data_IF_594861113292
#
_entry.id   IF_594861113292
#
_cell.length_a   1.000
_cell.length_b   1.000
_cell.length_c   1.000
_cell.angle_alpha   90.00
_cell.angle_beta   90.00
_cell.angle_gamma   90.00
#
_symmetry.space_group_name_H-M   'P 1'
#
loop_
_entity.id
_entity.type
_entity.pdbx_description
1 polymer ?
#
# COMPACT_ATOMS: atom_id res chain seq x y z
N UNK A 1 -0.72 35.58 -12.83
CA UNK A 1 0.14 35.09 -13.98
C UNK A 1 -0.30 36.28 -15.23
N UNK A 2 -1.04 36.75 -15.27
CA UNK A 2 -1.60 38.08 -16.68
C UNK A 2 -0.96 39.01 -15.70
N UNK A 3 -1.01 39.40 -14.78
CA UNK A 3 -0.60 40.55 -13.87
C UNK A 3 0.93 40.84 -13.50
N UNK A 4 1.75 39.51 -14.26
CA UNK A 4 3.08 39.45 -13.92
C UNK A 4 3.95 38.88 -15.39
N UNK A 5 3.23 39.28 -16.55
CA UNK A 5 3.54 39.35 -17.82
C UNK A 5 3.67 38.09 -18.16
N UNK A 6 2.98 36.95 -18.24
CA UNK A 6 3.32 35.42 -18.69
C UNK A 6 2.33 35.34 -19.85
N UNK A 7 3.89 34.72 -21.17
CA UNK A 7 2.86 34.65 -22.64
C UNK A 7 2.10 33.54 -23.07
N UNK A 8 1.21 32.99 -22.05
CA UNK A 8 -0.03 32.24 -21.96
C UNK A 8 -0.78 32.17 -23.26
N UNK A 9 -1.61 31.36 -23.78
CA UNK A 9 -2.40 30.95 -24.73
C UNK A 9 -3.78 30.86 -23.71
N UNK A 10 -4.28 31.81 -23.38
CA UNK A 10 -5.39 31.65 -22.88
C UNK A 10 -6.56 31.49 -22.96
N UNK A 11 -6.79 30.72 -24.54
CA UNK A 11 -7.75 30.56 -24.90
C UNK A 11 -8.00 28.97 -25.16
N UNK A 12 -6.69 28.24 -24.51
CA UNK A 12 -6.48 26.91 -24.49
C UNK A 12 -6.67 26.33 -22.90
N UNK A 13 -7.48 27.89 -21.54
CA UNK A 13 -7.38 27.36 -20.51
C UNK A 13 -8.54 26.12 -20.13
N UNK A 14 -8.39 25.40 -19.44
CA UNK A 14 -9.51 24.04 -18.87
C UNK A 14 -9.73 23.80 -17.77
N UNK A 15 -10.49 23.09 -16.45
CA UNK A 15 -10.12 22.70 -15.44
C UNK A 15 -9.80 20.99 -15.80
N UNK A 16 -9.54 20.45 -14.55
CA UNK A 16 -9.98 18.80 -14.63
C UNK A 16 -10.87 18.06 -14.64
N UNK A 17 -12.26 18.78 -13.96
CA UNK A 17 -13.50 18.47 -13.97
C UNK A 17 -14.15 19.05 -15.10
N UNK A 18 -13.61 19.27 -15.87
CA UNK A 18 -14.52 19.87 -17.04
C UNK A 18 -15.12 18.63 -17.88
N UNK A 19 -16.07 18.98 -18.34
CA UNK A 19 -16.45 18.06 -19.33
C UNK A 19 -15.92 17.39 -20.45
N UNK A 20 -15.38 18.33 -21.18
CA UNK A 20 -14.71 18.13 -22.18
C UNK A 20 -13.45 17.69 -21.71
N UNK A 21 -12.83 17.90 -20.69
CA UNK A 21 -11.70 17.36 -20.52
C UNK A 21 -11.75 15.74 -19.65
N UNK A 22 -13.46 15.75 -19.11
CA UNK A 22 -13.15 14.35 -18.73
C UNK A 22 -13.80 13.56 -20.05
N UNK A 23 -14.30 13.83 -20.69
CA UNK A 23 -14.39 13.14 -22.06
C UNK A 23 -13.09 12.13 -22.87
N UNK A 24 -11.84 13.27 -22.94
CA UNK A 24 -10.61 12.77 -22.97
C UNK A 24 -10.08 11.74 -22.35
N UNK A 25 -10.46 12.35 -20.72
CA UNK A 25 -9.77 11.26 -19.78
C UNK A 25 -10.96 10.42 -20.07
N UNK A 26 -11.46 10.10 -20.31
CA UNK A 26 -12.30 8.60 -20.26
C UNK A 26 -12.17 8.20 -21.34
N UNK A 27 -11.80 8.69 -22.81
CA UNK A 27 -11.38 8.49 -23.84
C UNK A 27 -9.71 7.15 -23.71
N UNK A 28 -8.78 8.12 -22.94
CA UNK A 28 -7.61 7.75 -22.82
C UNK A 28 -7.94 6.41 -21.96
N UNK A 29 -8.15 6.08 -20.55
CA UNK A 29 -8.61 4.95 -20.27
C UNK A 29 -9.30 4.06 -21.01
N UNK A 30 -10.25 4.04 -21.57
CA UNK A 30 -10.68 3.07 -22.84
C UNK A 30 -9.63 2.56 -23.50
N UNK A 31 -8.66 3.75 -24.02
CA UNK A 31 -7.65 3.40 -25.16
C UNK A 31 -6.70 1.86 -24.15
N UNK A 32 -6.55 2.41 -22.95
CA UNK A 32 -5.30 2.11 -22.24
C UNK A 32 -6.14 0.59 -21.81
N UNK A 33 -7.18 0.52 -21.67
CA UNK A 33 -8.02 -0.66 -21.44
C UNK A 33 -8.20 -1.95 -22.34
N UNK A 34 -8.57 -1.24 -23.72
CA UNK A 34 -8.61 -2.23 -24.87
C UNK A 34 -7.54 -2.96 -25.89
N UNK A 35 -6.13 -2.08 -24.91
CA UNK A 35 -4.77 -2.82 -25.37
C UNK A 35 -4.10 -3.52 -23.85
N UNK A 36 -4.66 -3.68 -23.01
CA UNK A 36 -4.53 -4.70 -22.03
C UNK A 36 -3.31 -4.23 -20.95
N UNK A 37 -3.29 -2.44 -20.52
CA UNK A 37 -2.91 -1.81 -20.19
C UNK A 37 -3.19 -1.95 -18.87
N UNK A 38 -4.60 -1.91 -18.65
CA UNK A 38 -5.10 -1.82 -16.96
C UNK A 38 -5.99 -3.20 -16.46
N UNK A 39 -5.29 -3.28 -15.66
CA UNK A 39 -5.44 -4.53 -14.98
C UNK A 39 -6.08 -4.63 -13.88
N UNK A 40 -6.65 -5.93 -13.47
CA UNK A 40 -7.04 -6.04 -11.66
C UNK A 40 -5.99 -6.85 -10.89
N UNK A 41 -5.65 -7.01 -10.01
CA UNK A 41 -5.05 -7.60 -9.07
C UNK A 41 -5.49 -7.12 -7.41
N UNK A 42 -5.06 -8.30 -6.70
CA UNK A 42 -4.29 -7.88 -5.21
C UNK A 42 -3.35 -6.80 -4.82
N UNK A 43 -2.95 -5.88 -4.57
CA UNK A 43 -1.58 -5.45 -4.43
C UNK A 43 -1.89 -5.02 -3.00
N UNK A 44 -0.69 -4.91 -2.00
CA UNK A 44 -0.83 -3.81 -1.18
C UNK A 44 -0.89 -2.59 -0.92
N UNK A 45 -1.72 -1.53 -0.79
CA UNK A 45 -1.77 -0.26 -1.10
C UNK A 45 -1.58 0.03 0.25
N UNK A 46 -1.35 1.75 0.66
CA UNK A 46 -1.84 2.38 2.18
C UNK A 46 -3.13 2.84 1.64
N UNK A 47 -3.89 2.58 2.86
CA UNK A 47 -5.02 2.59 3.41
C UNK A 47 -5.56 3.75 4.36
N UNK A 48 -6.58 4.09 4.02
CA UNK A 48 -7.39 5.11 4.96
C UNK A 48 -8.34 4.50 5.99
N UNK A 49 -8.08 3.95 6.92
CA UNK A 49 -9.10 3.31 8.01
C UNK A 49 -10.35 4.22 7.83
N UNK A 50 -10.20 5.50 8.15
CA UNK A 50 -11.16 6.32 8.70
C UNK A 50 -12.02 6.55 6.97
N UNK A 51 -11.21 6.56 5.59
CA UNK A 51 -12.27 6.71 4.53
C UNK A 51 -12.33 6.41 3.64
N UNK A 52 -11.76 4.59 3.86
CA UNK A 52 -12.02 3.48 3.14
C UNK A 52 -11.65 3.44 1.64
N UNK A 53 -10.70 4.39 1.28
CA UNK A 53 -10.06 3.94 0.54
C UNK A 53 -8.77 3.66 0.03
N UNK A 54 -7.69 3.76 -1.17
CA UNK A 54 -6.15 3.91 -1.20
C UNK A 54 -5.91 5.15 -0.75
N UNK A 55 -4.98 5.27 -0.41
CA UNK A 55 -3.85 6.62 -0.17
C UNK A 55 -2.75 6.82 -0.92
N UNK A 56 -2.85 7.89 -2.04
CA UNK A 56 -1.52 7.99 -2.32
C UNK A 56 -0.66 9.06 -1.76
N UNK A 57 0.75 9.50 -2.10
CA UNK A 57 2.03 10.87 -1.54
C UNK A 57 1.14 11.86 -1.63
N UNK A 58 0.13 11.78 -1.61
CA UNK A 58 -0.42 13.42 -2.06
C UNK A 58 -1.20 13.41 -1.31
N UNK A 59 -2.03 12.56 -0.65
CA UNK A 59 -3.21 12.41 0.18
C UNK A 59 -2.93 12.06 1.76
N UNK A 60 -1.43 11.99 2.14
CA UNK A 60 -1.16 11.79 3.45
C UNK A 60 -0.53 13.18 3.91
N UNK A 61 -1.00 13.01 5.56
CA UNK A 61 -0.53 14.47 6.10
C UNK A 61 1.37 14.51 6.59
N UNK A 62 1.44 13.29 6.88
CA UNK A 62 2.64 12.69 7.19
C UNK A 62 3.55 11.79 6.48
N UNK A 63 4.82 11.79 6.15
CA UNK A 63 5.50 10.36 5.99
C UNK A 63 5.17 9.82 4.75
N UNK A 64 5.54 10.58 3.33
CA UNK A 64 5.63 10.97 1.99
C UNK A 64 6.65 9.86 1.78
N UNK A 65 7.82 10.08 2.47
CA UNK A 65 8.66 9.13 2.00
C UNK A 65 8.59 7.64 2.89
N UNK A 66 7.66 6.94 3.65
CA UNK A 66 7.65 5.82 3.97
C UNK A 66 7.07 4.88 2.94
N UNK A 67 7.91 3.67 2.11
CA UNK A 67 7.25 2.74 1.91
C UNK A 67 6.89 1.69 2.55
N UNK A 68 6.02 0.55 1.40
CA UNK A 68 5.87 -1.14 1.87
C UNK A 68 7.11 -1.16 1.81
N UNK A 69 7.57 -2.49 2.82
CA UNK A 69 8.60 -3.05 3.21
C UNK A 69 7.83 -4.43 3.44
N UNK A 70 8.46 -5.33 2.53
CA UNK A 70 7.87 -6.83 2.20
C UNK A 70 8.72 -7.60 3.82
N UNK A 71 8.11 -8.28 4.71
CA UNK A 71 8.55 -9.04 5.61
C UNK A 71 8.02 -10.54 5.24
N UNK A 72 9.01 -11.37 6.23
CA UNK A 72 8.64 -12.61 5.44
C UNK A 72 8.33 -12.63 7.23
N UNK A 73 7.50 -14.03 7.64
CA UNK A 73 6.67 -13.80 8.75
C UNK A 73 6.62 -15.81 8.93
N UNK A 74 8.02 -16.05 9.44
CA UNK A 74 8.14 -17.15 9.95
C UNK A 74 7.51 -17.90 11.22
N UNK A 75 6.67 -18.71 11.13
CA UNK A 75 5.46 -19.79 12.53
C UNK A 75 6.37 -20.34 12.65
N UNK A 76 6.65 -20.25 14.16
CA UNK A 76 7.28 -20.92 15.26
C UNK A 76 5.86 -21.68 15.81
N UNK A 77 6.17 -22.47 16.12
CA UNK A 77 4.83 -23.36 16.90
C UNK A 77 5.57 -24.03 18.24
N UNK A 78 4.66 -23.54 19.57
CA UNK A 78 4.99 -24.00 20.83
C UNK A 78 4.39 -25.06 20.97
N UNK A 79 5.47 -26.36 21.36
CA UNK A 79 4.75 -28.03 21.12
C UNK A 79 3.68 -27.97 22.04
N UNK A 80 4.00 -27.57 22.98
CA UNK A 80 3.19 -28.09 24.91
C UNK A 80 1.58 -27.01 24.87
N UNK A 81 1.68 -25.57 24.22
CA UNK A 81 0.23 -24.70 24.24
C UNK A 81 -0.77 -24.35 22.66
N UNK A 82 0.21 -25.72 21.75
CA UNK A 82 -0.40 -25.30 19.99
C UNK A 82 -0.25 -24.63 19.23
N UNK A 83 0.32 -22.85 20.36
CA UNK A 83 0.16 -21.85 19.61
C UNK A 83 1.35 -21.35 18.96
N UNK A 84 1.24 -20.43 18.13
CA UNK A 84 1.57 -20.03 16.95
C UNK A 84 2.38 -18.59 16.82
N UNK A 85 3.73 -18.47 17.20
CA UNK A 85 4.16 -16.70 16.87
C UNK A 85 5.22 -16.60 15.74
N UNK A 86 4.47 -15.77 15.21
CA UNK A 86 4.30 -15.39 13.87
C UNK A 86 6.14 -14.61 14.27
N UNK A 87 6.99 -14.44 13.62
CA UNK A 87 8.23 -13.76 13.79
C UNK A 87 8.54 -13.18 12.21
N UNK A 88 8.80 -11.98 12.22
CA UNK A 88 8.80 -10.78 11.04
C UNK A 88 10.23 -10.84 10.65
N UNK A 89 10.80 -11.34 9.51
CA UNK A 89 12.33 -10.93 9.18
C UNK A 89 12.47 -10.39 8.09
N UNK A 90 13.43 -9.95 7.09
CA UNK A 90 13.83 -9.30 5.95
C UNK A 90 14.86 -9.87 5.41
N UNK A 91 15.34 -11.11 6.74
CA UNK A 91 16.72 -12.05 6.22
C UNK A 91 16.33 -13.45 6.66
N UNK A 92 15.06 -14.22 5.44
CA UNK A 92 14.60 -15.18 5.89
C UNK A 92 15.23 -16.53 5.80
N UNK A 93 16.57 -16.70 5.41
CA UNK A 93 17.74 -17.43 5.19
C UNK A 93 18.78 -17.81 6.39
N UNK A 94 18.26 -16.61 7.53
CA UNK A 94 18.69 -16.87 8.96
C UNK A 94 18.04 -17.89 9.68
N UNK A 95 16.90 -18.37 8.97
CA UNK A 95 15.96 -19.67 9.88
C UNK A 95 16.87 -20.73 10.56
N UNK A 96 18.47 -20.95 10.17
CA UNK A 96 18.97 -22.09 10.19
C UNK A 96 19.68 -22.03 11.47
N UNK A 97 19.79 -20.77 11.82
CA UNK A 97 20.65 -20.55 12.79
C UNK A 97 19.74 -19.53 14.40
N UNK A 98 18.85 -20.15 13.86
CA UNK A 98 17.80 -19.34 15.45
C UNK A 98 18.05 -20.13 16.92
N UNK A 99 18.92 -20.22 17.54
CA UNK A 99 18.86 -20.71 18.67
C UNK A 99 17.70 -20.05 19.88
N UNK A 100 17.14 -19.06 19.60
CA UNK A 100 16.29 -18.53 20.77
C UNK A 100 15.35 -17.28 19.93
N UNK A 101 13.87 -17.08 20.88
CA UNK A 101 13.00 -16.04 20.47
C UNK A 101 12.93 -14.83 21.13
N UNK A 102 13.37 -13.62 20.76
CA UNK A 102 13.14 -12.36 21.33
C UNK A 102 12.00 -12.01 21.25
N UNK A 103 11.50 -11.29 22.60
CA UNK A 103 9.94 -10.90 22.99
C UNK A 103 10.08 -9.43 23.73
N UNK A 104 9.58 -8.90 24.18
CA UNK A 104 9.68 -7.78 24.60
C UNK A 104 8.93 -7.60 26.26
N UNK A 105 9.19 -7.72 26.67
CA UNK A 105 8.48 -7.85 28.27
C UNK A 105 7.72 -6.99 28.75
N UNK A 106 7.37 -5.66 27.83
CA UNK A 106 7.03 -4.25 28.40
C UNK A 106 5.69 -4.09 27.55
N UNK A 107 5.52 -4.92 26.71
CA UNK A 107 4.19 -4.99 25.66
C UNK A 107 3.53 -6.15 26.17
N UNK A 108 2.41 -5.54 25.51
CA UNK A 108 1.03 -6.34 25.60
C UNK A 108 0.76 -7.05 24.21
N UNK A 109 0.83 -8.74 24.27
CA UNK A 109 0.48 -9.29 22.99
C UNK A 109 -0.95 -9.83 22.81
N UNK A 110 -1.20 -10.21 22.39
CA UNK A 110 -2.73 -10.57 21.91
C UNK A 110 -2.58 -12.33 21.05
N UNK A 111 -3.56 -12.88 21.85
CA UNK A 111 -3.56 -14.30 21.27
C UNK A 111 -4.61 -14.32 20.61
N UNK A 112 -4.91 -14.35 19.44
CA UNK A 112 -5.85 -13.87 18.23
C UNK A 112 -5.89 -15.48 17.78
N UNK A 113 -6.99 -15.82 17.39
CA UNK A 113 -7.51 -17.15 16.46
C UNK A 113 -7.87 -16.70 15.06
N UNK A 114 -7.24 -16.83 14.59
CA UNK A 114 -7.49 -16.96 12.96
C UNK A 114 -6.46 -18.13 12.35
N UNK A 115 -6.85 -18.01 10.79
CA UNK A 115 -6.09 -19.11 9.98
C UNK A 115 -4.95 -18.38 9.50
N UNK A 116 -3.59 -18.70 10.08
CA UNK A 116 -2.49 -17.89 9.41
C UNK A 116 -2.24 -18.97 8.10
N UNK A 117 -3.12 -19.79 8.03
CA UNK A 117 -2.39 -20.72 6.89
C UNK A 117 -3.30 -20.41 5.32
N UNK A 118 -4.15 -19.36 5.39
CA UNK A 118 -4.93 -18.67 4.47
C UNK A 118 -3.78 -18.44 2.83
N UNK A 119 -4.11 -19.43 1.93
CA UNK A 119 -3.51 -18.62 0.69
C UNK A 119 -4.29 -17.12 0.36
#
# INVERSE_FOLDING_TARGET
>A
MRSIGYSIDWRRKFTTTDDAYKRFITWQFNLLYERGFVGRGSYPVRWCPNDDNPVEDHDILRGEGATIIDYTLIKFRLSESGLVLPCATLRPETVFGVTNLWVNPLVTYLQIRGDLFGR
#
